data_IF_494459887666
#
_entry.id   IF_494459887666
#
_cell.length_a   1.000
_cell.length_b   1.000
_cell.length_c   1.000
_cell.angle_alpha   90.00
_cell.angle_beta   90.00
_cell.angle_gamma   90.00
#
_symmetry.space_group_name_H-M   'P 1'
#
loop_
_entity.id
_entity.type
_entity.pdbx_description
1 polymer ?
#
# COMPACT_ATOMS: atom_id res chain seq x y z
N UNK A 1 -36.71 6.13 -7.85
CA UNK A 1 -35.61 7.61 -6.94
C UNK A 1 -35.26 7.31 -5.68
N UNK A 2 -33.65 7.28 -5.72
CA UNK A 2 -32.93 6.96 -4.67
C UNK A 2 -33.08 8.71 -3.60
N UNK A 3 -33.77 8.52 -2.42
CA UNK A 3 -33.78 9.69 -2.00
C UNK A 3 -32.76 9.75 -0.93
N UNK A 4 -31.97 10.75 -1.90
CA UNK A 4 -30.95 10.83 -1.27
C UNK A 4 -30.72 11.86 0.31
N UNK A 5 -30.67 11.32 1.14
CA UNK A 5 -30.49 11.57 2.89
C UNK A 5 -29.83 12.71 2.47
N UNK A 6 -30.44 13.91 3.20
CA UNK A 6 -30.08 15.32 3.73
C UNK A 6 -28.42 14.80 4.53
N UNK A 7 -27.28 15.42 4.44
CA UNK A 7 -26.18 15.60 5.45
C UNK A 7 -26.82 16.02 6.45
N UNK A 8 -27.01 15.18 7.63
CA UNK A 8 -27.23 15.24 9.47
C UNK A 8 -26.70 15.66 10.43
N UNK A 9 -24.84 16.31 9.95
CA UNK A 9 -23.87 16.88 10.46
C UNK A 9 -24.05 18.31 10.68
N UNK A 10 -23.52 18.50 12.04
CA UNK A 10 -23.00 20.17 11.97
C UNK A 10 -21.62 20.45 11.61
N UNK A 11 -21.44 21.18 10.59
CA UNK A 11 -19.87 21.40 10.41
C UNK A 11 -18.78 21.97 11.89
N UNK A 12 -18.09 20.60 11.78
CA UNK A 12 -17.04 21.11 12.80
C UNK A 12 -16.10 21.03 12.19
N UNK A 13 -15.46 20.50 10.87
CA UNK A 13 -14.53 20.53 10.38
C UNK A 13 -15.27 21.11 8.73
N UNK A 14 -14.33 22.37 8.35
CA UNK A 14 -14.77 22.51 6.79
C UNK A 14 -13.41 22.79 5.78
N UNK A 15 -13.65 21.82 4.61
CA UNK A 15 -12.56 21.32 3.69
C UNK A 15 -12.44 22.88 2.67
N UNK A 16 -11.21 23.20 3.00
CA UNK A 16 -10.76 24.19 1.58
C UNK A 16 -10.59 23.41 0.57
N UNK A 17 -11.28 23.46 -0.96
CA UNK A 17 -10.66 22.93 -1.52
C UNK A 17 -9.22 23.96 -2.49
N UNK A 18 -7.82 23.05 -2.74
CA UNK A 18 -6.96 24.19 -3.64
C UNK A 18 -7.59 24.18 -4.76
N UNK A 19 -7.18 25.33 -5.44
CA UNK A 19 -7.51 25.83 -6.71
C UNK A 19 -6.75 25.23 -7.51
N UNK A 20 -5.56 25.14 -7.25
CA UNK A 20 -4.89 24.32 -8.15
C UNK A 20 -4.99 23.05 -8.61
N UNK A 21 -5.55 22.31 -8.04
CA UNK A 21 -5.75 20.64 -8.33
C UNK A 21 -6.41 20.09 -9.31
N UNK A 22 -6.02 19.86 -10.64
CA UNK A 22 -7.10 19.31 -11.90
C UNK A 22 -7.69 18.47 -10.87
N UNK A 23 -8.48 18.27 -11.18
CA UNK A 23 -9.79 17.00 -11.34
C UNK A 23 -9.39 16.04 -12.05
N UNK A 24 -8.92 16.13 -13.24
CA UNK A 24 -8.72 14.61 -13.84
C UNK A 24 -7.10 14.08 -13.00
N UNK A 25 -7.49 12.82 -12.89
CA UNK A 25 -5.90 11.93 -11.95
C UNK A 25 -6.33 10.48 -13.24
N UNK A 26 -5.47 10.78 -14.36
CA UNK A 26 -5.21 9.48 -14.92
C UNK A 26 -4.41 8.52 -13.81
N UNK A 27 -4.92 7.30 -14.60
CA UNK A 27 -4.16 5.89 -13.65
C UNK A 27 -3.06 5.88 -14.41
N UNK A 28 -2.18 5.18 -13.55
CA UNK A 28 -0.45 5.47 -13.84
C UNK A 28 -0.38 4.49 -15.35
N UNK A 29 0.05 4.72 -16.57
CA UNK A 29 0.03 3.65 -17.33
C UNK A 29 0.96 2.28 -16.75
N UNK A 30 1.72 2.54 -15.77
CA UNK A 30 2.41 1.15 -15.26
C UNK A 30 1.63 -0.28 -14.25
N UNK A 31 0.48 0.39 -14.35
CA UNK A 31 -0.36 0.09 -13.72
C UNK A 31 -1.22 -1.23 -14.20
N UNK A 32 -0.93 -2.31 -14.32
CA UNK A 32 -1.68 -3.14 -14.57
C UNK A 32 -1.79 -4.51 -13.98
N UNK A 33 -3.09 -5.52 -14.89
CA UNK A 33 -2.95 -6.78 -14.15
C UNK A 33 -2.33 -7.63 -13.96
N UNK A 34 -1.01 -7.44 -14.82
CA UNK A 34 0.34 -8.73 -14.54
C UNK A 34 1.20 -7.86 -13.49
N UNK A 35 1.43 -6.40 -13.38
CA UNK A 35 2.09 -6.03 -12.22
C UNK A 35 1.66 -6.39 -11.09
N UNK A 36 0.02 -6.68 -11.02
CA UNK A 36 -0.31 -6.59 -9.34
C UNK A 36 -0.28 -7.90 -9.12
N UNK A 37 -0.87 -8.78 -10.19
CA UNK A 37 -0.31 -10.09 -9.93
C UNK A 37 0.97 -10.48 -9.43
N UNK A 38 2.13 -10.19 -9.52
CA UNK A 38 3.75 -10.19 -9.40
C UNK A 38 3.80 -9.66 -8.44
N UNK A 39 3.03 -8.27 -7.81
CA UNK A 39 3.48 -7.91 -6.57
C UNK A 39 2.33 -8.58 -5.45
N UNK A 40 1.56 -8.80 -5.76
CA UNK A 40 0.66 -9.52 -4.37
C UNK A 40 1.30 -11.27 -3.95
N UNK A 41 1.82 -11.69 -5.71
CA UNK A 41 2.44 -12.85 -5.42
C UNK A 41 3.85 -13.09 -4.55
N UNK A 42 4.48 -11.83 -5.09
CA UNK A 42 5.77 -11.65 -3.80
C UNK A 42 5.24 -11.11 -2.41
N UNK A 43 4.43 -10.73 -2.08
CA UNK A 43 3.98 -9.88 -0.86
C UNK A 43 3.10 -11.25 -0.02
N UNK A 44 2.41 -12.04 -1.06
CA UNK A 44 1.98 -12.99 -0.07
C UNK A 44 3.14 -14.18 0.40
N UNK A 45 4.21 -14.44 0.20
CA UNK A 45 5.58 -14.74 0.50
C UNK A 45 5.87 -14.61 2.01
N UNK A 46 5.66 -12.96 1.99
CA UNK A 46 6.16 -12.40 2.86
C UNK A 46 5.69 -13.03 4.58
N UNK A 47 6.79 -13.10 5.83
CA UNK A 47 6.21 -13.24 6.72
C UNK A 47 5.22 -12.57 7.63
N UNK A 48 3.97 -13.20 7.66
CA UNK A 48 3.05 -12.07 8.31
C UNK A 48 2.25 -11.66 7.34
N UNK A 49 2.16 -11.93 6.44
CA UNK A 49 1.56 -11.16 5.45
C UNK A 49 -0.06 -11.69 6.10
N UNK A 50 -0.93 -10.68 5.64
CA UNK A 50 -2.64 -10.75 5.10
C UNK A 50 -2.92 -9.64 4.94
N UNK A 51 -4.18 -9.62 4.09
CA UNK A 51 -5.03 -8.59 3.59
C UNK A 51 -5.29 -7.65 4.80
N UNK A 52 -5.29 -6.22 4.46
CA UNK A 52 -5.80 -5.53 5.98
C UNK A 52 -7.43 -5.33 5.59
N UNK A 53 -7.78 -5.13 7.13
CA UNK A 53 -9.12 -4.84 6.63
C UNK A 53 -9.54 -3.80 5.83
N UNK A 54 -10.92 -3.48 5.58
CA UNK A 54 -11.68 -3.03 4.64
C UNK A 54 -13.23 -2.50 5.32
N UNK A 55 -12.94 -1.30 6.40
CA UNK A 55 -13.99 -1.23 7.37
C UNK A 55 -14.95 -0.52 6.56
N UNK A 56 -15.94 -0.91 6.79
CA UNK A 56 -17.28 -0.43 5.89
C UNK A 56 -17.98 0.43 7.39
N UNK A 57 -18.37 2.20 7.16
CA UNK A 57 -18.33 3.16 8.19
C UNK A 57 -20.21 3.59 7.72
N UNK A 58 -20.92 2.51 7.62
CA UNK A 58 -22.18 2.46 7.57
C UNK A 58 -23.25 3.93 8.04
N UNK A 59 -23.20 3.65 9.78
CA UNK A 59 -23.66 4.97 10.01
C UNK A 59 -23.36 6.45 9.70
N UNK A 60 -21.92 6.12 9.26
CA UNK A 60 -20.96 7.50 8.96
C UNK A 60 -21.54 8.13 7.54
N UNK A 61 -22.03 6.85 6.79
CA UNK A 61 -21.72 7.05 5.42
C UNK A 61 -23.40 7.46 5.32
N UNK A 62 -24.31 7.11 6.28
CA UNK A 62 -25.47 7.46 6.26
C UNK A 62 -26.39 8.80 6.68
N UNK A 63 -25.29 9.32 7.75
CA UNK A 63 -25.25 10.77 8.44
C UNK A 63 -25.20 12.08 7.27
N UNK A 64 -23.95 11.50 6.65
CA UNK A 64 -23.20 12.08 5.40
C UNK A 64 -24.01 12.21 4.24
N UNK A 65 -25.11 11.47 4.21
CA UNK A 65 -25.84 11.20 2.94
C UNK A 65 -25.24 10.67 1.36
N UNK A 66 -24.07 9.42 2.00
CA UNK A 66 -23.67 9.16 1.04
C UNK A 66 -23.70 7.70 1.03
N UNK A 67 -23.53 6.73 -0.48
CA UNK A 67 -24.26 5.64 -0.59
C UNK A 67 -23.12 4.47 0.60
N UNK A 68 -21.70 5.05 0.46
CA UNK A 68 -20.99 4.18 1.09
C UNK A 68 -19.75 4.64 1.26
N UNK A 69 -19.20 4.72 2.76
CA UNK A 69 -18.03 5.03 3.04
C UNK A 69 -17.06 3.76 4.05
N UNK A 70 -15.90 3.33 2.81
CA UNK A 70 -15.23 2.34 3.45
C UNK A 70 -14.01 2.83 3.59
N UNK A 71 -13.13 2.47 4.68
CA UNK A 71 -11.62 2.55 5.14
C UNK A 71 -10.51 1.49 5.04
N UNK A 72 -9.44 1.72 4.12
CA UNK A 72 -9.01 0.46 4.14
C UNK A 72 -7.75 0.80 5.45
N UNK A 73 -7.80 -0.15 6.06
CA UNK A 73 -7.03 0.27 7.55
C UNK A 73 -5.36 -0.49 7.28
N UNK A 74 -4.75 0.40 6.67
CA UNK A 74 -3.22 -0.08 6.37
C UNK A 74 -2.89 0.30 7.62
N UNK A 75 -3.21 0.33 8.83
CA UNK A 75 -2.21 0.35 10.60
C UNK A 75 -1.85 -1.60 10.43
N UNK A 76 -2.51 -2.01 10.07
CA UNK A 76 -2.35 -3.41 10.57
C UNK A 76 -0.98 -4.01 9.54
N UNK A 77 -0.70 -3.25 8.52
CA UNK A 77 0.27 -3.46 7.59
C UNK A 77 1.42 -4.12 8.44
N UNK A 78 1.62 -5.40 8.23
CA UNK A 78 2.67 -6.07 8.54
C UNK A 78 3.25 -5.87 9.87
N UNK A 79 2.63 -5.04 11.15
CA UNK A 79 2.58 -4.47 12.35
C UNK A 79 3.46 -3.37 12.43
N UNK A 80 3.74 -2.69 10.97
CA UNK A 80 4.49 -1.31 10.82
C UNK A 80 3.47 -0.19 10.70
N UNK A 81 2.18 -0.17 11.12
CA UNK A 81 1.45 1.37 11.68
C UNK A 81 1.50 1.73 10.39
N UNK A 82 1.80 1.50 9.12
CA UNK A 82 1.38 1.72 7.85
C UNK A 82 1.65 1.20 6.73
N UNK A 83 1.02 1.65 5.51
CA UNK A 83 1.02 0.92 4.12
C UNK A 83 2.99 0.60 3.35
N UNK A 84 3.61 2.02 3.35
CA UNK A 84 4.90 1.70 2.48
C UNK A 84 5.89 0.89 2.60
N UNK A 85 5.48 -0.25 3.68
CA UNK A 85 6.41 -1.22 3.07
C UNK A 85 5.94 -2.25 1.92
N UNK A 86 5.10 -2.16 1.58
CA UNK A 86 4.62 -2.58 0.13
C UNK A 86 5.33 -2.15 -0.96
N UNK A 87 5.74 -0.96 -1.22
CA UNK A 87 6.21 -0.27 -1.84
C UNK A 87 7.95 -0.22 -1.65
N UNK A 88 8.23 -0.41 -0.83
CA UNK A 88 9.38 -0.26 -0.50
C UNK A 88 10.29 -2.17 0.14
N UNK A 89 9.35 -2.86 0.44
CA UNK A 89 9.86 -4.46 -0.27
C UNK A 89 9.79 -4.81 -1.41
N UNK A 90 8.60 -4.27 -2.18
CA UNK A 90 8.94 -4.72 -3.60
C UNK A 90 9.76 -3.74 -4.32
N UNK A 91 10.13 -3.03 -3.96
CA UNK A 91 11.20 -1.88 -4.97
C UNK A 91 12.79 -2.71 -4.86
N UNK A 92 13.13 -3.03 -3.19
CA UNK A 92 14.59 -3.48 -2.91
C UNK A 92 14.48 -5.24 -3.25
N UNK A 93 13.30 -5.87 -3.13
CA UNK A 93 13.16 -7.00 -3.81
C UNK A 93 13.73 -6.91 -5.33
N UNK A 94 13.69 -6.47 -5.97
CA UNK A 94 13.56 -6.37 -7.96
C UNK A 94 14.69 -5.92 -7.65
N UNK A 95 15.82 -5.64 -6.65
CA UNK A 95 17.43 -5.18 -6.91
C UNK A 95 17.95 -6.09 -6.03
N UNK A 96 17.14 -7.35 -5.07
CA UNK A 96 17.61 -8.43 -4.84
C UNK A 96 17.62 -9.54 -5.50
N UNK A 97 16.43 -9.44 -6.87
CA UNK A 97 16.83 -10.31 -8.14
C UNK A 97 17.46 -10.14 -8.76
N UNK A 98 17.52 -8.66 -8.82
CA UNK A 98 19.32 -8.42 -10.34
C UNK A 98 20.51 -8.91 -9.51
N UNK A 99 20.29 -8.81 -8.52
CA UNK A 99 21.95 -9.26 -7.54
C UNK A 99 22.05 -10.83 -7.35
N UNK A 100 20.74 -11.62 -7.64
CA UNK A 100 21.04 -13.22 -7.46
C UNK A 100 20.92 -13.59 -8.85
N UNK A 101 19.98 -13.07 -10.07
CA UNK A 101 20.36 -13.32 -10.94
C UNK A 101 19.09 -14.22 -11.38
N UNK A 102 17.89 -13.86 -10.38
CA UNK A 102 16.60 -14.46 -10.56
C UNK A 102 15.58 -14.28 -11.56
N UNK A 103 14.25 -14.87 -11.80
CA UNK A 103 13.83 -14.11 -13.16
C UNK A 103 12.43 -13.99 -11.95
N UNK A 104 11.27 -13.57 -12.80
CA UNK A 104 9.69 -12.66 -11.65
C UNK A 104 9.16 -13.42 -11.12
N UNK A 105 9.23 -15.03 -11.46
CA UNK A 105 8.51 -16.22 -11.13
C UNK A 105 9.19 -16.81 -9.99
N UNK A 106 10.66 -16.47 -9.49
CA UNK A 106 11.28 -17.25 -8.51
C UNK A 106 11.18 -16.35 -7.66
N UNK A 107 11.15 -14.93 -7.41
CA UNK A 107 11.18 -13.66 -6.43
C UNK A 107 10.15 -13.88 -5.78
N UNK A 108 10.56 -14.81 -4.50
CA UNK A 108 9.86 -15.15 -3.39
C UNK A 108 10.66 -14.44 -1.84
N UNK A 109 10.42 -14.68 -1.30
CA UNK A 109 10.65 -14.63 0.51
C UNK A 109 11.55 -15.68 0.49
N UNK A 110 11.48 -17.08 0.63
CA UNK A 110 12.49 -18.30 0.56
C UNK A 110 13.30 -18.20 -0.13
N UNK A 111 13.66 -17.49 -1.30
CA UNK A 111 14.29 -17.76 -2.14
C UNK A 111 15.38 -16.19 -2.00
N UNK A 112 14.97 -15.38 -1.87
CA UNK A 112 15.98 -14.63 -0.75
C UNK A 112 16.83 -14.92 0.51
N UNK A 113 15.97 -15.45 1.33
CA UNK A 113 16.61 -16.14 2.82
C UNK A 113 17.50 -16.94 2.53
N UNK A 114 17.57 -17.77 1.93
CA UNK A 114 18.71 -19.18 1.06
C UNK A 114 19.71 -18.22 0.37
N UNK A 115 19.64 -17.48 0.50
CA UNK A 115 20.76 -17.07 -0.89
C UNK A 115 21.28 -15.43 -0.07
N UNK A 116 21.31 -15.56 1.53
CA UNK A 116 21.45 -14.36 2.21
C UNK A 116 23.00 -14.01 1.67
N UNK A 117 23.80 -15.04 1.82
CA UNK A 117 25.39 -14.43 1.93
C UNK A 117 25.87 -13.58 0.45
N UNK A 118 25.02 -13.95 -0.43
CA UNK A 118 25.05 -13.20 -1.83
C UNK A 118 24.55 -11.59 -1.41
N UNK A 119 23.51 -11.40 -0.55
CA UNK A 119 23.50 -10.05 -0.09
C UNK A 119 23.98 -9.39 1.18
N UNK A 120 25.52 -9.88 1.64
CA UNK A 120 25.90 -9.09 2.96
C UNK A 120 26.39 -7.89 2.19
N UNK A 121 26.69 -7.66 0.98
CA UNK A 121 27.11 -6.36 0.64
C UNK A 121 26.57 -5.21 0.51
N UNK A 122 25.26 -5.61 0.64
CA UNK A 122 24.37 -4.94 -0.15
C UNK A 122 23.73 -4.02 0.95
N UNK A 123 23.60 -2.49 0.72
CA UNK A 123 23.31 -1.77 1.68
C UNK A 123 22.08 -0.74 0.69
N UNK A 124 20.80 -0.82 1.68
CA UNK A 124 19.99 0.56 0.94
C UNK A 124 20.29 1.49 2.04
N UNK A 125 20.09 2.77 1.75
CA UNK A 125 20.14 3.94 2.04
C UNK A 125 18.65 4.62 1.77
N UNK A 126 18.22 5.64 2.98
CA UNK A 126 17.36 6.75 2.54
C UNK A 126 16.94 7.64 3.45
N UNK A 127 16.67 8.84 3.03
CA UNK A 127 15.83 9.54 4.07
C UNK A 127 14.14 9.25 4.15
N UNK A 128 14.04 10.18 5.11
CA UNK A 128 12.57 10.06 5.75
C UNK A 128 11.97 10.73 7.18
N UNK A 129 10.86 10.86 6.98
CA UNK A 129 9.86 11.22 7.91
C UNK A 129 9.43 10.70 8.98
N UNK A 130 9.89 8.95 8.67
CA UNK A 130 9.60 7.77 9.55
C UNK A 130 8.76 6.82 8.51
N UNK A 131 8.12 6.74 8.28
CA UNK A 131 7.15 5.27 7.73
C UNK A 131 8.08 4.76 6.28
N UNK A 132 8.46 5.74 5.58
CA UNK A 132 9.37 4.74 4.97
C UNK A 132 10.59 4.51 4.71
N UNK A 133 11.52 4.59 5.89
CA UNK A 133 13.08 4.49 6.53
C UNK A 133 12.23 3.09 7.14
N UNK A 134 11.34 3.10 7.93
CA UNK A 134 11.08 1.97 8.89
C UNK A 134 10.58 0.97 7.94
N UNK A 135 10.06 0.82 6.96
CA UNK A 135 9.74 0.37 5.91
C UNK A 135 10.74 -0.34 4.94
N UNK A 136 11.54 0.08 4.92
CA UNK A 136 13.13 -0.18 4.37
C UNK A 136 13.82 -0.54 5.06
N UNK A 137 14.35 -0.28 6.67
CA UNK A 137 14.54 -0.96 7.69
C UNK A 137 13.89 -2.68 8.03
N UNK A 138 12.89 -2.79 7.78
CA UNK A 138 11.86 -3.82 7.87
C UNK A 138 12.66 -4.92 7.24
#
# INVERSE_FOLDING_TARGET
MLSMSVNTLEPIIECEINPFLSADRETPSYVNDDQVKAVRFFHQSLPGYFPTPLVNLEELASRLGINALMVKDESQRFGLKAFKVLGASYAMSKEIKKRLGLNDEELNYDAIITNKSALESLTFVTATDGNHGRAVAW
#
